data_IF_909694928882
#
_entry.id   IF_909694928882
#
_cell.length_a   1.000
_cell.length_b   1.000
_cell.length_c   1.000
_cell.angle_alpha   90.00
_cell.angle_beta   90.00
_cell.angle_gamma   90.00
#
_symmetry.space_group_name_H-M   'P 1'
#
loop_
_entity.id
_entity.type
_entity.pdbx_description
1 polymer ?
#
# COMPACT_ATOMS: atom_id res chain seq x y z
N UNK A 1 0.34 5.31 -27.24
CA UNK A 1 0.39 5.01 -25.98
C UNK A 1 1.36 5.64 -24.92
N UNK A 2 2.64 6.20 -25.80
CA UNK A 2 3.86 6.69 -24.99
C UNK A 2 3.13 7.92 -24.33
N UNK A 3 1.79 9.03 -24.69
CA UNK A 3 1.40 10.29 -24.61
C UNK A 3 0.98 10.07 -22.81
N UNK A 4 0.36 8.79 -22.94
CA UNK A 4 -1.03 8.50 -21.85
C UNK A 4 0.36 8.18 -20.51
N UNK A 5 1.49 7.16 -20.94
CA UNK A 5 2.13 6.83 -19.99
C UNK A 5 3.37 7.90 -19.56
N UNK A 6 3.49 8.86 -20.34
CA UNK A 6 4.36 10.11 -19.94
C UNK A 6 3.38 10.88 -18.84
N UNK A 7 1.59 11.14 -19.42
CA UNK A 7 0.85 12.10 -18.73
C UNK A 7 0.63 11.23 -17.08
N UNK A 8 0.88 10.16 -17.04
CA UNK A 8 0.53 9.20 -15.82
C UNK A 8 1.56 9.06 -15.15
N UNK A 9 2.94 8.89 -15.17
CA UNK A 9 4.39 9.70 -14.76
C UNK A 9 4.39 10.97 -14.45
N UNK A 10 4.14 12.10 -15.15
CA UNK A 10 3.89 13.40 -14.99
C UNK A 10 2.86 13.43 -13.43
N UNK A 11 1.65 13.21 -13.46
CA UNK A 11 0.77 13.11 -12.37
C UNK A 11 1.13 12.36 -11.15
N UNK A 12 1.83 10.97 -11.51
CA UNK A 12 2.40 10.33 -9.97
C UNK A 12 3.43 11.27 -9.54
N UNK A 13 4.49 12.03 -9.88
CA UNK A 13 5.13 13.03 -9.76
C UNK A 13 4.63 14.63 -9.10
N UNK A 14 3.52 14.47 -9.37
CA UNK A 14 2.97 15.60 -9.34
C UNK A 14 2.14 15.70 -7.44
N UNK A 15 1.64 14.34 -7.55
CA UNK A 15 0.69 13.79 -6.86
C UNK A 15 1.06 13.54 -5.06
N UNK A 16 2.78 12.44 -5.46
CA UNK A 16 3.57 12.81 -4.93
C UNK A 16 4.60 13.56 -3.86
N UNK A 17 4.82 15.31 -4.76
CA UNK A 17 4.81 15.92 -4.52
C UNK A 17 3.67 16.85 -3.60
N UNK A 18 2.63 16.72 -4.02
CA UNK A 18 1.68 17.80 -3.63
C UNK A 18 1.53 16.94 -1.70
N UNK A 19 1.34 15.58 -1.67
CA UNK A 19 1.38 14.90 -0.15
C UNK A 19 2.54 15.50 0.83
N UNK A 20 3.97 15.53 0.21
CA UNK A 20 4.70 15.89 1.00
C UNK A 20 5.00 17.21 1.59
N UNK A 21 4.16 18.21 0.06
CA UNK A 21 4.36 19.82 0.52
C UNK A 21 3.47 20.09 1.60
N UNK A 22 1.85 19.34 1.33
CA UNK A 22 0.80 19.14 2.51
C UNK A 22 1.74 18.41 3.84
N UNK A 23 2.06 17.97 4.11
CA UNK A 23 2.83 17.55 5.33
C UNK A 23 3.56 18.38 6.03
N UNK A 24 4.71 19.38 5.23
CA UNK A 24 5.59 19.86 5.64
C UNK A 24 4.81 20.81 6.06
N UNK A 25 3.34 21.51 5.55
CA UNK A 25 2.79 22.80 5.57
C UNK A 25 2.47 22.33 7.14
N UNK A 26 1.85 21.25 6.66
CA UNK A 26 0.95 20.47 8.35
C UNK A 26 2.35 20.83 9.50
N UNK A 27 3.10 20.43 9.14
CA UNK A 27 4.78 20.05 10.41
C UNK A 27 5.36 21.87 10.68
N UNK A 28 4.41 22.35 9.62
CA UNK A 28 5.19 24.31 9.86
C UNK A 28 4.20 24.72 11.16
N UNK A 29 3.23 24.82 10.48
CA UNK A 29 1.78 25.57 11.27
C UNK A 29 1.54 24.88 12.69
N UNK A 30 1.38 23.31 12.73
CA UNK A 30 1.09 22.70 13.79
C UNK A 30 2.39 22.40 14.36
N UNK A 31 2.04 21.98 16.30
CA UNK A 31 2.79 21.36 17.02
C UNK A 31 3.02 20.03 17.31
N UNK A 32 3.92 19.07 17.30
CA UNK A 32 4.15 18.10 17.06
C UNK A 32 2.64 17.00 17.26
N UNK A 33 2.74 17.61 19.14
CA UNK A 33 1.35 16.70 19.69
C UNK A 33 0.05 16.59 19.08
N UNK A 34 -0.35 17.97 18.05
CA UNK A 34 -1.29 18.49 16.99
C UNK A 34 -1.48 17.45 16.09
N UNK A 35 0.16 17.04 15.04
CA UNK A 35 -0.01 16.47 14.27
C UNK A 35 -0.66 15.47 13.81
N UNK A 36 -0.84 14.62 14.86
CA UNK A 36 -1.66 12.90 14.42
C UNK A 36 -3.17 13.90 13.86
N UNK A 37 -3.97 14.42 14.43
CA UNK A 37 -5.08 15.18 14.43
C UNK A 37 -5.10 15.56 12.98
N UNK A 38 -4.26 16.48 12.74
CA UNK A 38 -4.27 17.29 11.08
C UNK A 38 -4.28 16.28 10.45
N UNK A 39 -3.13 15.56 10.37
CA UNK A 39 -2.96 14.11 9.56
C UNK A 39 -4.19 13.40 9.51
N UNK A 40 -5.04 13.12 10.15
CA UNK A 40 -6.16 11.81 10.33
C UNK A 40 -7.31 12.99 9.22
N UNK A 41 -6.88 14.15 9.54
CA UNK A 41 -8.39 14.63 8.61
C UNK A 41 -7.70 14.92 7.72
N UNK A 42 -6.62 15.23 7.40
CA UNK A 42 -6.15 14.98 5.49
C UNK A 42 -6.05 13.72 4.69
N UNK A 43 -6.73 12.79 6.25
CA UNK A 43 -6.66 11.30 4.93
C UNK A 43 -8.44 11.18 4.19
N UNK A 44 -9.47 12.00 5.06
CA UNK A 44 -10.65 12.61 4.83
C UNK A 44 -10.64 12.07 3.66
N UNK A 45 -10.25 13.56 2.67
CA UNK A 45 -10.97 13.87 1.08
C UNK A 45 -10.07 12.80 0.15
N UNK A 46 -8.51 11.91 0.59
CA UNK A 46 -8.52 10.43 -0.27
C UNK A 46 -9.36 9.48 0.20
N UNK A 47 -9.72 9.32 1.49
CA UNK A 47 -10.81 8.71 2.03
C UNK A 47 -12.07 8.33 0.46
N UNK A 48 -12.90 9.97 0.73
CA UNK A 48 -13.74 9.96 -0.28
C UNK A 48 -12.99 10.08 -2.16
N UNK A 49 -12.81 9.92 -2.62
CA UNK A 49 -11.95 9.87 -3.43
C UNK A 49 -11.45 8.36 -3.62
N UNK A 50 -11.14 7.27 -2.73
CA UNK A 50 -10.96 6.05 -2.79
C UNK A 50 -12.66 5.34 -3.16
N UNK A 51 -13.25 6.25 -2.50
CA UNK A 51 -15.00 5.35 -2.48
C UNK A 51 -15.82 5.45 -4.10
N UNK A 52 -14.81 6.46 -5.13
CA UNK A 52 -15.77 6.58 -6.08
C UNK A 52 -14.86 5.90 -7.41
N UNK A 53 -13.93 5.61 -6.86
CA UNK A 53 -13.09 4.53 -8.26
C UNK A 53 -13.01 3.03 -8.42
N UNK A 54 -12.83 2.15 -7.27
CA UNK A 54 -12.43 1.16 -7.37
C UNK A 54 -13.79 0.09 -7.41
N UNK A 55 -13.36 -1.04 -8.12
CA UNK A 55 -14.34 -2.03 -7.89
C UNK A 55 -14.96 -2.69 -6.80
N UNK A 56 -15.85 -3.26 -6.53
CA UNK A 56 -16.56 -3.18 -4.73
C UNK A 56 -15.88 -3.94 -4.47
N UNK A 57 -14.88 -4.98 -4.12
CA UNK A 57 -13.90 -5.94 -3.57
C UNK A 57 -12.59 -4.81 -3.45
N UNK A 58 -11.99 -4.40 -3.83
CA UNK A 58 -10.83 -3.07 -3.86
C UNK A 58 -11.42 -1.76 -3.23
N UNK A 59 -13.12 -1.57 -3.19
CA UNK A 59 -13.04 -0.94 -2.92
C UNK A 59 -13.50 -0.97 -0.94
N UNK A 60 -13.80 -2.04 -0.62
CA UNK A 60 -14.24 -2.52 0.81
C UNK A 60 -12.64 -2.36 1.81
N UNK A 61 -11.52 -2.83 1.23
CA UNK A 61 -9.89 -2.50 1.32
C UNK A 61 -9.84 -1.50 1.32
N UNK A 62 -9.96 -0.72 0.18
CA UNK A 62 -9.43 0.76 0.41
C UNK A 62 -9.98 1.37 1.17
N UNK A 63 -11.61 1.77 1.90
CA UNK A 63 -12.04 2.31 2.87
C UNK A 63 -11.25 2.23 4.03
N UNK A 64 -11.34 0.86 3.99
CA UNK A 64 -10.90 0.08 5.29
C UNK A 64 -9.19 0.49 5.78
N UNK A 65 -8.51 0.56 4.60
CA UNK A 65 -7.28 1.44 4.92
C UNK A 65 -7.31 2.73 4.92
N UNK A 66 -7.96 3.76 4.72
CA UNK A 66 -7.98 5.47 4.78
C UNK A 66 -8.63 5.74 6.31
N UNK A 67 -9.57 4.65 6.57
CA UNK A 67 -10.09 4.70 7.82
C UNK A 67 -9.66 4.43 8.77
N UNK A 68 -8.71 3.24 8.39
CA UNK A 68 -7.46 3.19 9.46
C UNK A 68 -6.33 4.36 9.61
N UNK A 69 -5.87 4.75 8.27
CA UNK A 69 -5.01 5.89 8.30
C UNK A 69 -5.52 6.96 8.99
N UNK A 70 -6.65 7.00 9.17
CA UNK A 70 -7.44 8.35 9.59
C UNK A 70 -7.22 8.29 11.18
N UNK A 71 -7.79 6.69 11.66
CA UNK A 71 -8.01 6.56 12.94
C UNK A 71 -6.68 6.35 13.55
N UNK A 72 -6.04 5.36 13.55
CA UNK A 72 -4.77 5.17 14.17
C UNK A 72 -4.08 6.56 13.84
N UNK A 73 -3.71 7.76 13.35
CA UNK A 73 -3.01 8.61 13.57
C UNK A 73 -3.84 9.57 14.70
N UNK A 74 -4.98 9.76 14.54
CA UNK A 74 -5.78 10.42 15.96
C UNK A 74 -6.42 9.76 17.06
N UNK A 75 -5.95 8.23 17.24
CA UNK A 75 -5.59 7.74 18.30
C UNK A 75 -3.78 8.17 19.54
N UNK A 76 -3.18 8.18 18.68
CA UNK A 76 -1.49 8.24 19.00
C UNK A 76 -1.57 9.42 19.99
N UNK A 77 -2.56 10.27 19.79
CA UNK A 77 -2.34 12.03 21.37
C UNK A 77 -3.20 10.97 22.31
N UNK A 78 -4.52 11.00 22.46
CA UNK A 78 -5.00 10.55 23.53
C UNK A 78 -4.44 8.71 23.92
N UNK A 79 -4.34 8.11 23.37
CA UNK A 79 -3.07 6.84 23.61
C UNK A 79 -1.99 7.25 24.14
N UNK A 80 -1.62 7.95 24.04
CA UNK A 80 0.01 8.44 24.78
C UNK A 80 0.99 7.92 24.23
N UNK A 81 1.00 7.42 22.80
CA UNK A 81 2.18 7.07 21.90
C UNK A 81 1.77 6.22 20.55
N UNK A 82 2.91 5.94 19.41
CA UNK A 82 2.48 5.50 18.81
C UNK A 82 3.21 4.05 18.41
N UNK A 83 4.09 3.59 19.23
CA UNK A 83 4.83 1.79 19.03
C UNK A 83 3.65 1.04 18.84
N UNK A 84 2.82 0.84 19.71
CA UNK A 84 1.94 0.15 19.94
C UNK A 84 0.78 -0.08 18.29
N UNK A 85 0.41 1.20 17.83
CA UNK A 85 -0.31 1.43 16.46
C UNK A 85 0.94 0.71 15.21
N UNK A 86 2.08 1.17 15.13
CA UNK A 86 3.39 0.79 14.34
C UNK A 86 2.94 -1.05 14.42
N UNK A 87 3.57 -1.88 15.79
CA UNK A 87 3.33 -3.41 15.77
C UNK A 87 2.22 -4.07 15.30
N UNK A 88 1.51 -3.56 16.36
CA UNK A 88 -0.07 -3.81 15.01
C UNK A 88 -0.36 -3.35 13.74
N UNK A 89 0.23 -2.34 13.44
CA UNK A 89 -0.56 -2.72 12.07
C UNK A 89 0.75 -3.00 10.95
N UNK A 90 2.34 -3.43 11.25
CA UNK A 90 3.40 -4.31 10.80
C UNK A 90 2.79 -6.00 10.98
N UNK A 91 2.27 -5.96 12.60
CA UNK A 91 1.65 -7.61 12.33
C UNK A 91 0.46 -7.98 11.64
N UNK A 92 -0.71 -7.38 11.30
CA UNK A 92 -1.68 -6.95 10.85
C UNK A 92 -1.05 -7.31 8.63
N UNK A 93 -0.64 -6.05 8.94
CA UNK A 93 0.10 -6.66 7.81
C UNK A 93 1.09 -7.85 7.00
N UNK A 94 1.63 -8.19 8.27
CA UNK A 94 2.58 -9.38 7.96
C UNK A 94 1.45 -10.76 7.95
N UNK A 95 0.56 -10.58 8.13
CA UNK A 95 -0.62 -11.53 9.11
C UNK A 95 -1.67 -11.66 7.50
N UNK A 96 -1.35 -10.21 7.12
CA UNK A 96 -2.33 -9.99 6.28
C UNK A 96 -2.19 -10.64 4.65
N UNK A 97 -0.72 -10.38 4.64
CA UNK A 97 0.16 -10.76 3.46
C UNK A 97 -0.06 -11.98 3.48
N UNK A 98 0.32 -13.27 4.52
CA UNK A 98 0.37 -14.31 4.82
C UNK A 98 -0.76 -14.90 4.26
N UNK A 99 -2.23 -14.62 4.65
CA UNK A 99 -2.93 -15.30 4.54
C UNK A 99 -3.86 -15.08 3.27
N UNK A 100 -3.14 -13.63 2.70
CA UNK A 100 -3.52 -13.93 0.84
C UNK A 100 -3.05 -14.75 0.33
N UNK A 101 -2.09 -15.23 0.64
CA UNK A 101 -1.61 -15.96 -0.22
C UNK A 101 -2.60 -17.82 0.33
N UNK A 102 -3.23 -17.99 0.94
CA UNK A 102 -4.00 -18.64 0.98
C UNK A 102 -5.33 -18.69 0.05
N UNK A 103 -5.22 -17.61 -0.63
CA UNK A 103 -6.72 -17.13 -1.24
C UNK A 103 -6.67 -18.23 -2.54
N UNK A 104 -7.32 -18.78 -3.11
CA UNK A 104 -7.47 -19.23 -4.27
C UNK A 104 -8.90 -19.16 -5.22
N UNK A 105 -9.19 -20.24 -6.14
CA UNK A 105 -10.48 -19.97 -7.26
C UNK A 105 -11.40 -20.51 -6.46
N UNK A 106 -11.37 -21.46 -4.96
CA UNK A 106 -12.52 -21.90 -4.66
C UNK A 106 -12.67 -21.10 -3.29
N UNK A 107 -12.12 -20.57 -2.78
CA UNK A 107 -11.76 -19.56 -1.85
C UNK A 107 -13.83 -18.82 -1.39
N UNK A 108 -14.27 -18.83 -0.29
CA UNK A 108 -15.49 -18.47 0.30
C UNK A 108 -15.68 -16.93 0.09
N UNK A 109 -15.95 -16.36 -0.19
CA UNK A 109 -16.65 -14.95 -0.79
C UNK A 109 -16.23 -13.89 0.74
N UNK A 110 -16.70 -14.84 1.64
CA UNK A 110 -15.97 -14.54 3.10
C UNK A 110 -14.79 -14.00 3.36
N UNK A 111 -13.61 -15.10 2.82
CA UNK A 111 -12.53 -15.31 3.00
C UNK A 111 -11.86 -13.86 1.42
N UNK A 112 -12.77 -13.64 0.80
CA UNK A 112 -12.50 -12.83 -0.49
C UNK A 112 -12.47 -11.61 0.16
N UNK A 113 -13.11 -11.34 0.77
CA UNK A 113 -13.27 -9.85 1.21
C UNK A 113 -12.65 -9.71 2.64
N UNK A 114 -12.93 -10.29 3.87
CA UNK A 114 -12.46 -10.51 4.80
C UNK A 114 -11.10 -10.52 5.23
N UNK A 115 -10.11 -10.82 4.12
CA UNK A 115 -8.76 -11.00 4.34
C UNK A 115 -8.21 -10.11 3.95
N UNK A 116 -8.49 -9.42 2.60
CA UNK A 116 -8.10 -7.64 2.08
C UNK A 116 -8.57 -6.67 2.98
N UNK A 117 -9.36 -6.55 3.40
CA UNK A 117 -9.84 -5.55 4.38
C UNK A 117 -9.56 -5.33 6.10
N UNK A 118 -8.57 -6.43 6.40
CA UNK A 118 -7.39 -6.57 7.56
C UNK A 118 -5.96 -6.41 7.33
N UNK A 119 -5.61 -7.23 6.01
CA UNK A 119 -4.55 -6.63 5.36
C UNK A 119 -4.76 -4.77 5.02
N UNK A 120 -5.99 -4.12 4.27
CA UNK A 120 -5.66 -2.76 4.12
C UNK A 120 -5.84 -1.73 5.40
N UNK A 121 -6.37 -2.58 6.54
CA UNK A 121 -6.04 -1.57 7.33
C UNK A 121 -4.89 -1.60 7.79
N UNK A 122 -4.12 -2.73 8.04
CA UNK A 122 -2.20 -2.42 8.61
C UNK A 122 -1.96 -1.86 7.68
N UNK A 123 -2.19 -1.52 6.34
CA UNK A 123 -1.26 -0.47 5.56
C UNK A 123 -1.89 0.49 5.43
N UNK A 124 -2.92 0.45 5.53
CA UNK A 124 -3.41 2.37 6.01
C UNK A 124 -2.36 2.55 7.23
N UNK A 125 -2.96 2.16 8.51
CA UNK A 125 -2.04 2.73 9.81
C UNK A 125 -0.91 2.74 9.06
N UNK A 126 -0.16 2.05 8.39
CA UNK A 126 1.82 2.52 8.36
C UNK A 126 1.98 3.55 7.14
N UNK A 127 0.83 4.18 6.30
CA UNK A 127 1.14 4.81 5.87
C UNK A 127 1.34 6.27 6.24
N UNK A 128 0.91 6.12 7.47
CA UNK A 128 0.75 7.78 8.60
C UNK A 128 1.59 7.53 9.65
N UNK A 129 1.36 6.58 10.21
CA UNK A 129 1.84 6.39 11.95
C UNK A 129 3.74 7.09 11.97
N UNK A 130 3.92 6.20 11.08
CA UNK A 130 5.57 6.26 10.87
C UNK A 130 6.36 7.55 11.07
N UNK A 131 5.08 8.65 10.29
CA UNK A 131 5.93 9.51 10.42
C UNK A 131 6.40 10.41 11.33
N UNK A 132 5.08 10.36 12.08
CA UNK A 132 5.33 10.70 13.61
C UNK A 132 6.59 10.85 14.90
N UNK A 133 7.26 9.59 14.01
CA UNK A 133 8.89 9.04 15.25
C UNK A 133 9.48 9.82 14.27
N UNK A 134 9.40 10.05 13.01
CA UNK A 134 10.76 10.51 11.82
C UNK A 134 10.72 11.95 12.30
N UNK A 135 9.62 12.48 12.55
CA UNK A 135 9.60 14.16 13.10
C UNK A 135 9.55 14.24 14.32
N UNK A 136 9.38 13.42 15.57
CA UNK A 136 9.67 13.29 16.41
C UNK A 136 11.69 13.64 16.54
N UNK A 137 12.23 12.62 16.05
CA UNK A 137 13.45 12.54 15.50
C UNK A 137 14.56 13.43 15.07
N UNK A 138 13.44 14.33 14.76
CA UNK A 138 14.49 15.86 14.90
C UNK A 138 14.76 16.12 15.57
N UNK A 139 16.31 16.99 15.66
CA UNK A 139 16.76 17.76 16.79
C UNK A 139 16.31 19.26 15.94
N UNK A 140 16.21 20.03 15.11
CA UNK A 140 15.80 20.73 14.75
C UNK A 140 14.77 21.53 14.20
N UNK A 141 13.75 21.83 13.92
CA UNK A 141 12.22 22.12 13.21
C UNK A 141 12.84 22.51 12.00
N UNK A 142 13.80 23.03 11.82
CA UNK A 142 13.63 23.73 9.97
C UNK A 142 14.34 22.32 9.42
N UNK A 143 14.70 21.07 10.06
CA UNK A 143 14.80 20.03 9.13
C UNK A 143 14.21 19.17 8.66
N UNK A 144 12.86 19.42 9.52
CA UNK A 144 11.63 18.23 9.45
C UNK A 144 11.32 18.27 8.02
N UNK A 145 11.39 19.72 7.21
CA UNK A 145 10.67 18.87 5.45
C UNK A 145 12.09 18.12 4.98
N UNK A 146 12.88 18.38 5.34
CA UNK A 146 14.04 17.40 4.70
C UNK A 146 14.15 15.87 5.18
N UNK A 147 13.90 15.66 6.36
CA UNK A 147 13.71 14.82 6.53
C UNK A 147 12.14 13.80 6.07
N UNK A 148 11.12 14.69 6.35
CA UNK A 148 9.56 14.41 5.60
C UNK A 148 10.04 13.96 3.70
N UNK A 149 10.77 14.80 3.54
CA UNK A 149 11.46 14.64 2.36
C UNK A 149 11.73 13.13 1.71
N UNK A 150 12.79 12.98 2.38
CA UNK A 150 13.79 11.64 2.26
C UNK A 150 13.05 10.82 2.71
N UNK A 151 12.31 10.92 3.62
CA UNK A 151 11.28 9.27 4.40
C UNK A 151 10.38 9.54 3.01
N UNK A 152 10.11 10.17 2.03
CA UNK A 152 9.40 10.02 1.32
C UNK A 152 9.30 8.97 0.14
N UNK A 153 11.17 9.92 -0.27
CA UNK A 153 11.70 9.19 -1.28
C UNK A 153 11.78 8.13 -1.21
N UNK A 154 12.54 7.57 -0.11
CA UNK A 154 12.76 6.04 0.50
C UNK A 154 11.39 5.53 0.01
N UNK A 155 10.28 5.74 0.22
CA UNK A 155 8.84 4.64 0.55
C UNK A 155 8.27 4.74 -0.95
N UNK A 156 8.78 5.64 -1.63
CA UNK A 156 8.49 5.83 -3.67
C UNK A 156 9.32 4.53 -3.88
N UNK A 157 11.14 4.74 -3.88
CA UNK A 157 12.11 3.56 -3.99
C UNK A 157 11.94 2.33 -3.41
N UNK A 158 10.98 2.41 -2.39
CA UNK A 158 10.85 1.24 -1.83
C UNK A 158 9.56 0.29 -2.60
N UNK A 159 8.61 1.26 -2.98
CA UNK A 159 7.20 0.90 -4.04
C UNK A 159 7.91 0.33 -5.59
N UNK A 160 8.88 1.16 -5.68
CA UNK A 160 9.44 0.49 -7.28
C UNK A 160 10.23 -0.91 -7.01
N UNK A 161 10.98 -0.90 -6.29
CA UNK A 161 11.79 -2.67 -5.90
C UNK A 161 10.79 -3.12 -5.64
N UNK A 162 9.83 -3.07 -4.81
CA UNK A 162 8.69 -4.13 -4.25
C UNK A 162 7.95 -4.43 -6.06
N UNK A 163 8.10 -3.54 -6.22
CA UNK A 163 6.76 -4.26 -7.81
C UNK A 163 7.98 -4.68 -8.91
N UNK A 164 8.58 -4.22 -8.95
CA UNK A 164 10.20 -4.98 -9.64
C UNK A 164 9.98 -6.19 -9.12
N UNK A 165 10.24 -6.39 -7.84
CA UNK A 165 9.84 -7.93 -7.50
C UNK A 165 9.05 -9.12 -7.28
N UNK A 166 7.83 -8.44 -7.42
CA UNK A 166 6.29 -8.61 -7.49
C UNK A 166 6.33 -9.55 -8.93
N UNK A 167 6.74 -8.06 -10.12
CA UNK A 167 6.55 -8.87 -11.52
C UNK A 167 7.89 -9.75 -12.05
N UNK A 168 8.93 -9.47 -11.06
CA UNK A 168 10.09 -10.93 -11.35
C UNK A 168 9.80 -12.05 -10.91
N UNK A 169 8.92 -12.06 -9.68
CA UNK A 169 8.17 -13.49 -9.08
C UNK A 169 7.22 -13.95 -9.87
N UNK A 170 6.20 -13.13 -10.32
CA UNK A 170 5.35 -13.44 -10.96
C UNK A 170 5.78 -14.36 -12.38
N UNK A 171 6.50 -13.37 -13.03
CA UNK A 171 6.78 -14.28 -14.23
C UNK A 171 7.41 -15.20 -14.33
N UNK A 172 8.16 -15.47 -13.24
CA UNK A 172 9.31 -17.00 -12.50
C UNK A 172 8.63 -17.70 -12.84
N UNK A 173 7.13 -17.87 -12.19
CA UNK A 173 6.37 -18.84 -11.49
C UNK A 173 5.10 -19.52 -12.70
N UNK A 174 4.65 -17.95 -13.86
CA UNK A 174 3.61 -17.81 -14.64
C UNK A 174 4.32 -18.54 -16.15
N UNK A 175 5.43 -17.68 -16.19
CA UNK A 175 5.84 -18.26 -17.87
C UNK A 175 5.65 -19.93 -17.98
N UNK A 176 6.37 -20.49 -17.14
CA UNK A 176 6.56 -21.93 -16.58
C UNK A 176 5.30 -23.18 -16.34
N UNK A 177 4.03 -22.66 -16.13
CA UNK A 177 3.07 -22.59 -15.99
C UNK A 177 2.14 -22.49 -17.00
N UNK A 178 2.20 -21.49 -17.57
CA UNK A 178 1.10 -21.28 -18.18
C UNK A 178 1.55 -21.92 -19.99
N UNK A 179 2.82 -22.06 -19.83
CA UNK A 179 3.61 -23.34 -21.32
C UNK A 179 3.00 -24.28 -21.61
N UNK A 180 2.80 -25.15 -20.43
CA UNK A 180 2.43 -26.61 -20.30
C UNK A 180 0.98 -26.59 -20.99
N UNK A 181 0.13 -25.53 -21.05
CA UNK A 181 -0.98 -25.42 -21.45
C UNK A 181 -1.42 -24.72 -22.60
N UNK A 182 -0.32 -23.85 -22.88
CA UNK A 182 -0.38 -22.91 -24.29
C UNK A 182 -0.68 -23.91 -25.57
N UNK A 183 -0.05 -25.23 -25.37
CA UNK A 183 -0.74 -25.90 -26.19
C UNK A 183 -2.45 -25.91 -26.75
N UNK A 184 -3.03 -26.20 -25.97
CA UNK A 184 -4.37 -26.39 -25.92
C UNK A 184 -5.24 -25.11 -25.72
N UNK A 185 -4.74 -23.96 -25.77
CA UNK A 185 -5.35 -22.60 -25.93
C UNK A 185 -5.88 -21.98 -27.09
N UNK A 186 -6.68 -21.49 -27.46
CA UNK A 186 -7.31 -21.01 -28.68
C UNK A 186 -6.16 -20.14 -29.30
N UNK A 187 -5.77 -19.77 -30.02
CA UNK A 187 -4.99 -18.84 -31.21
C UNK A 187 -4.85 -17.35 -30.46
N UNK A 188 -6.21 -16.80 -29.60
CA UNK A 188 -6.23 -15.50 -29.47
C UNK A 188 -5.41 -15.55 -28.46
N UNK A 189 -5.25 -16.65 -27.61
CA UNK A 189 -4.93 -16.60 -26.25
C UNK A 189 -3.70 -17.02 -26.02
N UNK A 190 -3.09 -17.53 -27.07
CA UNK A 190 -1.54 -17.82 -27.05
C UNK A 190 -0.14 -17.22 -26.73
N UNK A 191 -0.64 -15.60 -27.43
CA UNK A 191 0.01 -14.16 -26.20
C UNK A 191 0.07 -14.71 -25.02
N UNK A 192 -0.64 -14.84 -24.29
CA UNK A 192 -0.57 -15.25 -22.41
C UNK A 192 0.26 -15.81 -22.43
N UNK A 193 1.04 -16.65 -23.50
CA UNK A 193 2.97 -16.94 -22.98
C UNK A 193 3.68 -16.02 -22.66
N UNK A 194 3.38 -15.02 -22.76
CA UNK A 194 4.08 -13.42 -22.31
C UNK A 194 3.56 -13.23 -20.89
N UNK A 195 4.44 -13.24 -19.99
CA UNK A 195 3.89 -12.36 -18.67
C UNK A 195 3.54 -11.10 -18.47
N UNK A 196 4.30 -10.15 -19.61
CA UNK A 196 4.16 -8.83 -19.77
C UNK A 196 2.44 -8.72 -20.18
N UNK A 197 2.11 -9.49 -21.11
CA UNK A 197 0.66 -9.37 -21.49
C UNK A 197 -0.25 -9.94 -20.57
N UNK A 198 0.03 -10.47 -19.42
CA UNK A 198 -1.13 -11.53 -18.64
C UNK A 198 -2.22 -10.53 -18.20
N UNK A 199 -1.57 -9.66 -17.85
CA UNK A 199 -2.71 -8.34 -16.80
C UNK A 199 -3.45 -8.06 -17.98
N UNK A 200 -3.13 -7.73 -19.18
CA UNK A 200 -4.22 -7.14 -20.05
C UNK A 200 -5.18 -8.19 -20.84
N UNK A 201 -5.03 -9.50 -20.31
CA UNK A 201 -5.90 -10.44 -21.13
C UNK A 201 -7.24 -10.90 -20.22
N UNK A 202 -6.75 -10.60 -18.75
CA UNK A 202 -8.10 -10.97 -17.78
C UNK A 202 -9.21 -9.74 -17.87
N UNK A 203 -9.79 -8.99 -18.67
CA UNK A 203 -11.06 -8.36 -19.10
C UNK A 203 -11.30 -9.11 -20.61
N UNK A 204 -10.41 -10.12 -21.30
CA UNK A 204 -10.93 -10.53 -22.37
C UNK A 204 -10.84 -12.14 -22.07
N UNK A 205 -10.68 -12.81 -21.21
CA UNK A 205 -10.68 -13.92 -20.24
C UNK A 205 -12.29 -14.15 -20.12
N UNK A 206 -13.23 -12.83 -19.60
CA UNK A 206 -14.40 -13.34 -19.32
C UNK A 206 -15.43 -13.20 -20.73
N UNK A 207 -15.36 -12.41 -21.67
CA UNK A 207 -15.20 -12.48 -22.79
C UNK A 207 -15.77 -13.52 -24.06
N UNK A 208 -14.85 -14.02 -23.69
CA UNK A 208 -14.27 -14.92 -24.49
C UNK A 208 -15.40 -16.48 -24.30
N UNK A 209 -15.48 -17.01 -25.33
CA UNK A 209 -16.91 -18.54 -24.70
C UNK A 209 -15.46 -19.70 -24.50
N UNK A 210 -14.90 -19.48 -23.41
CA UNK A 210 -13.74 -20.55 -23.44
C UNK A 210 -14.74 -21.82 -22.67
N UNK A 211 -14.45 -23.06 -22.47
CA UNK A 211 -14.46 -24.20 -22.02
C UNK A 211 -14.67 -23.97 -20.30
N UNK A 212 -15.10 -24.33 -19.33
CA UNK A 212 -15.55 -23.86 -17.99
C UNK A 212 -13.85 -24.50 -17.49
N UNK A 213 -13.43 -25.90 -17.86
CA UNK A 213 -12.19 -26.56 -17.71
C UNK A 213 -11.22 -26.18 -17.56
N UNK A 214 -11.06 -25.29 -18.86
CA UNK A 214 -9.35 -24.56 -19.07
C UNK A 214 -10.09 -22.99 -19.12
N UNK A 215 -10.96 -22.43 -18.33
CA UNK A 215 -10.98 -21.23 -17.69
C UNK A 215 -10.32 -21.47 -16.10
N UNK A 216 -10.73 -22.41 -15.78
CA UNK A 216 -10.30 -22.89 -14.01
C UNK A 216 -8.60 -23.18 -14.43
N UNK A 217 -8.24 -23.89 -15.13
CA UNK A 217 -6.82 -24.15 -15.33
C UNK A 217 -5.97 -22.71 -15.41
N UNK A 218 -6.93 -22.12 -16.39
CA UNK A 218 -6.28 -20.44 -16.46
C UNK A 218 -6.01 -20.33 -14.96
N UNK A 219 -7.23 -19.48 -14.57
CA UNK A 219 -7.71 -19.23 -13.44
C UNK A 219 -6.35 -19.54 -12.20
N UNK A 220 -6.42 -20.94 -11.86
CA UNK A 220 -5.12 -21.39 -11.59
C UNK A 220 -3.58 -21.18 -11.78
N UNK A 221 -3.39 -21.36 -12.75
CA UNK A 221 -2.23 -20.37 -13.14
C UNK A 221 -1.76 -19.22 -12.45
N UNK A 222 -2.82 -18.29 -12.76
CA UNK A 222 -2.65 -17.03 -12.43
C UNK A 222 -2.45 -17.04 -10.81
N UNK A 223 -3.47 -17.92 -10.23
CA UNK A 223 -3.67 -17.93 -8.59
C UNK A 223 -2.40 -18.39 -8.30
N UNK A 224 -1.83 -19.27 -8.56
CA UNK A 224 -0.08 -19.60 -8.15
C UNK A 224 0.89 -19.14 -8.22
N UNK A 225 0.85 -17.87 -9.48
CA UNK A 225 1.64 -16.89 -9.40
C UNK A 225 1.28 -15.80 -8.03
N UNK A 226 0.17 -15.74 -8.14
CA UNK A 226 -0.14 -14.59 -7.00
C UNK A 226 0.24 -15.14 -6.14
N UNK A 227 0.63 -16.24 -5.24
CA UNK A 227 0.86 -16.72 -4.36
C UNK A 227 2.24 -16.76 -4.33
N UNK A 228 2.88 -16.97 -4.85
CA UNK A 228 4.21 -17.05 -4.85
C UNK A 228 4.45 -15.16 -4.48
N UNK A 229 4.11 -14.34 -5.35
CA UNK A 229 4.02 -12.92 -4.98
C UNK A 229 4.05 -12.74 -3.69
N UNK A 230 2.93 -13.11 -2.63
CA UNK A 230 2.07 -13.17 -1.39
C UNK A 230 3.13 -13.53 -0.61
N UNK A 231 3.85 -15.03 -1.05
CA UNK A 231 5.20 -15.01 0.35
C UNK A 231 6.40 -14.54 -0.10
N UNK A 232 6.66 -14.03 -1.26
CA UNK A 232 8.05 -12.92 -0.70
C UNK A 232 7.50 -11.32 -0.13
N UNK A 233 5.98 -11.40 -0.42
CA UNK A 233 5.92 -10.01 0.18
C UNK A 233 5.49 -9.99 1.82
N UNK A 234 5.21 -11.39 2.27
CA UNK A 234 5.02 -12.19 3.50
C UNK A 234 6.63 -11.60 4.12
N UNK A 235 7.39 -12.36 3.52
CA UNK A 235 8.92 -12.62 3.87
C UNK A 235 9.22 -10.79 3.94
N UNK A 236 9.20 -9.67 3.21
CA UNK A 236 9.45 -8.50 2.93
C UNK A 236 8.73 -7.69 4.65
N UNK A 237 7.41 -8.22 4.44
CA UNK A 237 6.70 -7.26 5.73
C UNK A 237 7.21 -7.91 6.79
N UNK A 238 8.23 -9.33 7.35
CA UNK A 238 8.28 -9.79 8.63
C UNK A 238 9.37 -9.31 8.65
N UNK A 239 10.10 -8.75 8.03
CA UNK A 239 11.42 -7.75 7.64
C UNK A 239 10.98 -6.20 8.43
N UNK A 240 10.32 -6.24 8.07
CA UNK A 240 9.04 -4.65 8.44
C UNK A 240 8.86 -4.83 9.72
N UNK A 241 8.06 -5.70 10.30
CA UNK A 241 8.16 -6.17 11.79
C UNK A 241 8.96 -6.50 12.92
N UNK A 242 9.79 -7.01 12.06
CA UNK A 242 11.45 -6.88 13.35
C UNK A 242 12.10 -5.82 13.34
N UNK A 243 12.06 -5.18 11.83
CA UNK A 243 13.17 -3.78 11.77
C UNK A 243 11.74 -2.97 13.42
N UNK A 244 10.90 -2.58 13.05
CA UNK A 244 9.55 -1.97 13.83
C UNK A 244 10.02 -1.95 15.47
N UNK A 245 10.46 -3.37 15.73
CA UNK A 245 10.98 -3.40 17.52
C UNK A 245 12.22 -2.76 17.47
N UNK A 246 13.27 -1.91 16.53
CA UNK A 246 13.79 -1.02 17.15
C UNK A 246 13.10 0.05 16.76
N UNK A 247 11.70 0.24 16.76
CA UNK A 247 11.13 1.87 16.64
C UNK A 247 10.90 2.39 18.33
N UNK A 248 11.77 3.61 18.70
CA UNK A 248 11.79 3.71 20.17
C UNK A 248 10.40 5.03 20.00
N UNK A 249 10.35 5.09 21.37
CA UNK A 249 8.95 6.16 21.83
C UNK A 249 9.47 7.12 21.95
N UNK A 250 9.66 8.16 21.39
CA UNK A 250 9.73 9.77 21.13
C UNK A 250 9.00 10.58 21.98
N UNK A 251 9.10 11.54 22.59
CA UNK A 251 7.78 12.27 23.30
C UNK A 251 7.60 13.08 22.13
N UNK A 252 6.29 13.79 22.35
CA UNK A 252 5.41 14.34 21.17
C UNK A 252 5.24 15.66 21.42
N UNK A 253 6.07 15.75 23.11
CA UNK A 253 5.38 17.48 24.01
C UNK A 253 6.40 18.48 23.86
N UNK A 254 6.67 18.51 22.34
CA UNK A 254 8.10 19.50 22.05
C UNK A 254 7.01 20.99 21.47
N UNK A 255 7.19 21.73 22.54
CA UNK A 255 6.30 23.12 22.21
C UNK A 255 7.33 23.69 20.95
N UNK A 256 8.52 23.26 20.77
CA UNK A 256 8.83 24.12 19.50
C UNK A 256 8.14 24.47 18.29
N UNK A 257 7.72 25.45 17.90
CA UNK A 257 6.82 25.79 16.92
C UNK A 257 7.75 26.04 15.61
N UNK A 258 6.88 25.43 14.52
CA UNK A 258 7.58 26.15 12.84
C UNK A 258 7.65 27.56 13.11
N UNK A 259 8.13 28.05 11.55
CA UNK A 259 9.43 29.12 12.11
C UNK A 259 8.14 30.37 12.10
N UNK A 260 6.95 30.31 11.71
CA UNK A 260 5.75 31.18 11.45
C UNK A 260 5.08 31.69 12.47
N UNK A 261 4.86 31.18 13.61
CA UNK A 261 4.35 31.98 14.97
C UNK A 261 3.09 32.72 15.05
N UNK A 262 2.01 31.82 14.19
CA UNK A 262 0.75 32.61 13.89
C UNK A 262 0.11 32.57 15.00
N UNK A 263 0.08 31.74 16.21
CA UNK A 263 -0.97 31.83 17.59
C UNK A 263 -0.17 32.62 18.48
N UNK A 264 0.17 33.92 18.40
CA UNK A 264 0.94 34.76 19.66
C UNK A 264 -0.45 35.17 19.92
N UNK A 265 -1.76 35.05 20.48
CA UNK A 265 -2.65 35.37 21.82
C UNK A 265 -3.10 34.52 22.55
#
# INVERSE_FOLDING_TARGET
MPAVISGRLLQGLGGGGLDVLGEIIVADITVLKERPTYLGIMAIPTAVGSILGPSLGALLCHVASVLAAGSSAALVGPLKGYRWSIWISWFLVTLGTGLLALLSVSSSKAMGFGIPIMWGWGVGALLRVPQLPIQASVANINDTGLVIGLMMFLRLLGGLVGLAISSSVFSNVFEPSISKIIPYLPAELQQLGDANMAIGFSPKLRTLAIPAELLLVIQKTYSDAFRAIFFAMTGASGLGLLSSLATEELTLDKEERGQQQFDST
#
